data_IF_613330218656
#
_entry.id   IF_613330218656
#
_cell.length_a   1.000
_cell.length_b   1.000
_cell.length_c   1.000
_cell.angle_alpha   90.00
_cell.angle_beta   90.00
_cell.angle_gamma   90.00
#
_symmetry.space_group_name_H-M   'P 1'
#
loop_
_entity.id
_entity.type
_entity.pdbx_description
1 polymer ?
#
# COMPACT_ATOMS: atom_id res chain seq x y z
N UNK A 1 -8.65 8.09 -28.47
CA UNK A 1 -9.11 7.25 -28.65
C UNK A 1 -10.60 7.44 -27.80
N UNK A 2 -12.03 7.24 -28.38
CA UNK A 2 -13.08 7.23 -28.06
C UNK A 2 -14.09 6.19 -28.46
N UNK A 3 -14.39 5.40 -27.19
CA UNK A 3 -15.10 4.17 -27.28
C UNK A 3 -16.33 4.53 -27.51
N UNK A 4 -17.26 3.70 -28.29
CA UNK A 4 -18.45 4.29 -28.81
C UNK A 4 -19.26 2.16 -28.72
N UNK A 5 -19.97 2.33 -27.87
CA UNK A 5 -20.69 0.98 -27.66
C UNK A 5 -21.84 0.75 -28.75
N UNK A 6 -22.13 -0.17 -29.11
CA UNK A 6 -23.47 -0.48 -30.62
C UNK A 6 -24.20 -1.61 -29.60
N UNK A 7 -23.82 -1.95 -28.72
CA UNK A 7 -24.88 -2.90 -27.98
C UNK A 7 -24.37 -3.24 -26.43
N UNK A 8 -24.72 -2.62 -25.75
CA UNK A 8 -24.58 -2.60 -24.54
C UNK A 8 -25.48 -3.49 -23.40
N UNK A 9 -25.48 -4.44 -22.73
CA UNK A 9 -26.03 -4.63 -21.88
C UNK A 9 -25.73 -4.51 -20.38
N UNK A 10 -24.59 -4.38 -19.91
CA UNK A 10 -23.77 -3.70 -18.93
C UNK A 10 -22.76 -2.55 -19.36
N UNK A 11 -23.30 -1.42 -19.05
CA UNK A 11 -22.36 0.15 -19.67
C UNK A 11 -21.02 -0.16 -18.73
N UNK A 12 -20.29 -1.12 -18.18
CA UNK A 12 -19.52 -0.69 -17.53
C UNK A 12 -18.07 -1.41 -18.14
N UNK A 13 -16.93 -0.35 -18.37
CA UNK A 13 -15.46 -0.53 -18.70
C UNK A 13 -14.54 -0.55 -17.84
N UNK A 14 -13.14 -1.00 -17.77
CA UNK A 14 -12.41 -0.25 -17.16
C UNK A 14 -10.96 0.00 -18.43
N UNK A 15 -10.54 0.82 -18.05
CA UNK A 15 -9.58 1.89 -18.62
C UNK A 15 -8.22 1.75 -18.31
N UNK A 16 -7.32 1.68 -17.88
CA UNK A 16 -5.68 1.89 -17.46
C UNK A 16 -5.14 2.32 -18.40
N UNK A 17 -3.83 3.37 -18.27
CA UNK A 17 -2.59 3.75 -18.65
C UNK A 17 -1.49 3.70 -18.31
N UNK A 18 -0.36 3.54 -19.00
CA UNK A 18 0.94 3.17 -18.08
C UNK A 18 1.30 4.58 -17.26
N UNK A 19 2.33 4.35 -16.17
CA UNK A 19 2.70 5.51 -15.15
C UNK A 19 3.60 6.55 -16.35
N UNK A 20 2.77 7.64 -15.46
CA UNK A 20 3.37 9.39 -16.16
C UNK A 20 4.65 9.03 -16.73
N UNK A 21 5.69 8.62 -16.21
CA UNK A 21 7.14 8.80 -16.77
C UNK A 21 7.36 7.74 -18.00
N UNK A 22 5.88 7.03 -18.68
CA UNK A 22 6.16 6.77 -19.54
C UNK A 22 5.60 7.25 -20.74
N UNK A 23 4.75 8.15 -20.28
CA UNK A 23 3.47 9.15 -21.20
C UNK A 23 3.90 10.35 -21.50
N UNK A 24 3.70 10.70 -22.74
CA UNK A 24 3.61 11.81 -23.27
C UNK A 24 2.93 12.74 -22.52
N UNK A 25 3.43 14.03 -21.79
CA UNK A 25 2.81 15.29 -20.82
C UNK A 25 1.47 15.40 -21.10
N UNK A 26 1.27 15.51 -22.85
CA UNK A 26 -0.18 15.57 -22.98
C UNK A 26 -1.24 13.97 -22.94
N UNK A 27 -0.55 13.20 -22.87
CA UNK A 27 -1.48 12.45 -22.42
C UNK A 27 -1.94 11.40 -21.44
N UNK A 28 -3.49 11.70 -21.24
CA UNK A 28 -4.10 11.77 -19.93
C UNK A 28 -5.80 11.27 -19.99
N UNK A 29 -6.82 10.66 -19.22
CA UNK A 29 -7.66 10.59 -19.18
C UNK A 29 -8.63 11.98 -19.38
N UNK A 30 -9.50 12.16 -19.71
CA UNK A 30 -10.64 13.39 -19.70
C UNK A 30 -11.10 13.54 -19.15
N UNK A 31 -11.97 12.34 -18.18
CA UNK A 31 -12.43 11.97 -16.76
C UNK A 31 -11.97 10.73 -16.08
N UNK A 32 -10.90 11.09 -15.42
CA UNK A 32 -10.08 10.20 -14.15
C UNK A 32 -11.19 10.02 -13.21
N UNK A 33 -10.46 8.81 -12.77
CA UNK A 33 -11.26 8.02 -11.51
C UNK A 33 -10.23 7.66 -10.89
N UNK A 34 -10.34 8.37 -9.22
CA UNK A 34 -8.90 8.01 -8.90
C UNK A 34 -9.13 6.97 -7.79
N UNK A 35 -9.86 5.76 -8.23
CA UNK A 35 -9.93 4.08 -7.65
C UNK A 35 -9.70 3.21 -8.22
N UNK A 36 -9.17 2.20 -7.87
CA UNK A 36 -8.69 1.04 -8.44
C UNK A 36 -7.95 1.52 -9.39
N UNK A 37 -7.03 2.12 -8.94
CA UNK A 37 -5.41 2.37 -9.37
C UNK A 37 -4.15 1.61 -9.15
N UNK A 38 -4.31 0.43 -8.34
CA UNK A 38 -3.42 -0.16 -8.20
C UNK A 38 -2.35 -1.23 -8.81
N UNK A 39 -1.46 -0.87 -8.77
CA UNK A 39 -0.58 -1.81 -9.72
C UNK A 39 -0.79 -3.40 -9.71
N UNK A 40 -0.81 -4.23 -11.00
CA UNK A 40 -0.86 -5.44 -11.04
C UNK A 40 -0.74 -6.19 -9.47
N UNK A 41 0.73 -6.33 -9.52
CA UNK A 41 1.49 -7.08 -7.83
C UNK A 41 0.60 -6.52 -6.42
N UNK A 42 0.31 -5.69 -6.91
CA UNK A 42 -0.41 -4.90 -5.52
C UNK A 42 -1.79 -5.96 -5.39
N UNK A 43 -2.34 -6.27 -6.56
CA UNK A 43 -3.96 -6.92 -6.51
C UNK A 43 -3.79 -8.74 -5.83
N UNK A 44 -2.19 -8.63 -5.68
CA UNK A 44 -2.22 -10.47 -4.96
C UNK A 44 -3.03 -10.55 -3.70
N UNK A 45 -3.77 -11.38 -3.40
CA UNK A 45 -3.80 -12.12 -2.20
C UNK A 45 -2.62 -12.57 -1.06
N UNK A 46 -1.76 -12.71 -1.98
CA UNK A 46 -0.08 -13.12 -1.16
C UNK A 46 0.51 -12.16 -0.78
N UNK A 47 0.47 -10.89 -1.66
CA UNK A 47 1.01 -9.87 -1.46
C UNK A 47 0.44 -8.74 0.00
N UNK A 48 1.69 -8.42 0.53
CA UNK A 48 1.06 -6.88 1.33
C UNK A 48 1.19 -5.92 0.35
N UNK A 49 0.40 -5.13 0.17
CA UNK A 49 -0.19 -3.66 -0.55
C UNK A 49 -0.20 -2.67 0.24
N UNK A 50 0.89 -2.20 -0.02
CA UNK A 50 1.31 -0.78 0.68
C UNK A 50 0.55 0.11 0.03
N UNK A 51 -0.51 1.09 0.77
CA UNK A 51 -0.56 2.91 -0.15
C UNK A 51 0.67 3.69 0.81
N UNK A 52 1.06 4.65 0.40
CA UNK A 52 1.73 5.91 0.84
C UNK A 52 1.30 7.18 1.24
N UNK A 53 1.20 7.60 2.21
CA UNK A 53 0.83 8.68 2.51
C UNK A 53 1.93 9.76 3.58
N UNK A 54 1.94 10.98 3.39
CA UNK A 54 2.90 11.98 4.00
C UNK A 54 2.43 11.78 5.62
N UNK A 55 3.64 11.65 6.09
CA UNK A 55 3.63 10.99 7.40
C UNK A 55 3.75 12.39 8.33
N UNK A 56 3.99 13.20 7.96
CA UNK A 56 3.87 14.65 8.80
C UNK A 56 2.57 15.51 9.40
N UNK A 57 1.52 14.88 8.34
CA UNK A 57 0.26 15.33 8.61
C UNK A 57 -0.50 14.66 8.57
N UNK A 58 -0.10 13.22 8.06
CA UNK A 58 -1.00 12.14 8.21
C UNK A 58 -2.65 12.14 6.66
N UNK A 59 -1.54 12.88 5.77
CA UNK A 59 -2.43 13.24 4.73
C UNK A 59 -2.24 11.93 3.34
N UNK A 60 -3.38 11.92 2.91
CA UNK A 60 -3.83 11.13 1.59
C UNK A 60 -2.87 11.73 0.26
N UNK A 61 -1.72 11.00 -0.35
CA UNK A 61 -1.10 11.53 -1.30
C UNK A 61 -1.70 11.59 -2.30
N UNK A 62 -1.94 12.45 -3.67
CA UNK A 62 -2.38 11.96 -4.86
C UNK A 62 -1.96 10.78 -5.64
N UNK A 63 -0.86 10.55 -5.57
CA UNK A 63 0.12 10.03 -6.16
C UNK A 63 -0.05 8.12 -6.20
N UNK A 64 -0.85 8.19 -4.53
CA UNK A 64 -1.21 6.54 -3.89
C UNK A 64 -1.92 5.94 -4.62
N UNK A 65 -1.18 4.70 -4.86
CA UNK A 65 -2.37 4.01 -5.29
C UNK A 65 -3.84 3.76 -4.76
N UNK A 66 -4.76 3.41 -5.27
CA UNK A 66 -6.08 3.36 -4.34
C UNK A 66 -7.22 2.44 -5.03
N UNK A 67 -7.70 1.43 -3.55
CA UNK A 67 -8.18 0.59 -3.68
C UNK A 67 -10.20 0.84 -4.37
N UNK A 68 -10.90 0.04 -4.47
CA UNK A 68 -10.21 -1.30 -4.19
C UNK A 68 -10.36 -2.14 -5.57
N UNK A 69 -10.19 -3.41 -5.57
CA UNK A 69 -9.38 -4.20 -6.43
C UNK A 69 -10.90 -4.40 -7.53
N UNK A 70 -10.71 -4.57 -8.67
CA UNK A 70 -12.00 -4.65 -9.45
C UNK A 70 -13.15 -5.13 -9.38
N UNK A 71 -12.63 -6.69 -8.46
CA UNK A 71 -12.91 -8.03 -7.75
C UNK A 71 -13.80 -7.76 -6.34
N UNK A 72 -13.53 -6.27 -6.14
CA UNK A 72 -13.89 -5.71 -5.10
C UNK A 72 -12.83 -6.41 -3.50
N UNK A 73 -11.86 -7.06 -3.42
CA UNK A 73 -10.97 -7.26 -2.78
C UNK A 73 -10.41 -5.83 -2.01
N UNK A 74 -10.17 -5.80 -0.44
CA UNK A 74 -9.67 -4.87 0.43
C UNK A 74 -8.20 -4.86 -0.06
N UNK A 75 -8.22 -3.72 -0.88
CA UNK A 75 -6.72 -3.67 -1.32
C UNK A 75 -6.58 -1.89 -1.34
N UNK A 76 -5.44 -1.14 -0.64
CA UNK A 76 -4.46 -1.79 -0.42
C UNK A 76 -4.08 -2.24 1.08
N UNK A 77 -3.90 -3.29 1.42
CA UNK A 77 -3.61 -3.78 2.73
C UNK A 77 -3.52 -2.80 3.92
N UNK A 78 -2.09 -1.85 4.32
CA UNK A 78 -1.92 -1.29 5.13
C UNK A 78 -1.36 0.26 4.16
N UNK A 79 -1.13 1.57 5.12
CA UNK A 79 -0.47 2.27 4.54
C UNK A 79 1.09 2.83 5.30
N UNK A 80 1.83 3.17 4.70
CA UNK A 80 2.70 3.67 5.69
C UNK A 80 3.38 4.67 4.84
N UNK A 81 4.22 6.07 5.55
CA UNK A 81 5.00 7.14 5.84
C UNK A 81 5.86 6.87 4.47
N UNK A 82 5.69 7.48 3.28
CA UNK A 82 6.69 7.53 1.95
C UNK A 82 6.97 8.72 1.63
N UNK A 83 6.45 9.54 2.05
CA UNK A 83 6.24 11.18 1.52
C UNK A 83 7.88 11.97 2.48
N UNK A 84 9.06 12.43 1.82
CA UNK A 84 9.59 13.52 2.11
C UNK A 84 10.51 12.21 3.13
N UNK A 85 10.99 11.13 2.54
CA UNK A 85 11.48 10.44 3.52
C UNK A 85 12.50 10.49 3.33
N UNK A 86 14.12 10.15 4.81
CA UNK A 86 15.09 10.24 4.49
C UNK A 86 15.52 9.09 4.49
N UNK A 87 16.71 8.89 3.48
CA UNK A 87 16.79 7.47 3.01
C UNK A 87 18.75 7.37 2.85
N UNK A 88 19.03 6.19 3.18
CA UNK A 88 20.39 5.99 2.33
C UNK A 88 20.72 6.62 0.90
N UNK A 89 21.83 6.93 0.94
CA UNK A 89 22.23 7.38 -0.76
C UNK A 89 22.99 6.48 -1.04
N UNK A 90 23.54 5.60 -1.77
CA UNK A 90 24.57 5.05 -2.70
C UNK A 90 25.91 6.04 -3.04
N UNK A 91 26.78 5.61 -2.43
CA UNK A 91 27.92 6.45 -2.34
C UNK A 91 28.44 7.26 -0.48
N UNK A 92 27.26 7.03 0.28
CA UNK A 92 27.43 7.63 1.32
C UNK A 92 25.80 8.85 1.49
N UNK A 93 25.97 9.02 2.95
CA UNK A 93 25.17 10.52 3.38
C UNK A 93 23.56 9.28 3.16
N UNK A 94 23.06 10.52 3.06
CA UNK A 94 21.32 10.80 3.27
C UNK A 94 21.01 11.58 1.96
N UNK A 95 19.64 10.97 1.39
CA UNK A 95 18.68 11.54 0.35
C UNK A 95 17.25 11.67 0.53
N UNK A 96 16.46 12.92 0.44
CA UNK A 96 14.88 13.01 0.54
C UNK A 96 14.51 12.18 -0.56
N UNK A 97 13.46 11.30 -0.49
CA UNK A 97 12.34 10.37 -1.66
C UNK A 97 11.65 10.44 -1.41
N UNK A 98 10.24 10.10 -2.25
CA UNK A 98 8.64 10.06 -1.98
C UNK A 98 8.59 8.95 -2.97
N UNK A 99 7.76 8.43 -2.00
CA UNK A 99 6.85 6.96 -3.07
C UNK A 99 6.47 6.43 -2.49
N UNK A 100 5.74 5.24 -3.33
CA UNK A 100 5.04 3.81 -2.58
C UNK A 100 5.99 2.69 -2.12
N UNK A 101 7.21 2.70 -3.03
CA UNK A 101 8.38 2.05 -3.11
C UNK A 101 8.97 2.27 -1.35
N UNK A 102 9.35 3.43 -1.22
CA UNK A 102 9.59 3.93 0.00
C UNK A 102 8.91 3.15 1.19
N UNK A 103 7.40 3.71 1.23
CA UNK A 103 6.51 3.32 2.07
C UNK A 103 6.53 1.39 2.12
N UNK A 104 6.86 0.80 0.81
CA UNK A 104 6.74 -0.98 0.97
C UNK A 104 7.99 -1.41 1.58
N UNK A 105 9.22 -0.26 1.42
CA UNK A 105 10.34 -0.52 1.79
C UNK A 105 10.49 -0.81 3.54
N UNK A 106 9.61 0.27 4.16
CA UNK A 106 9.52 0.36 5.73
C UNK A 106 8.80 -0.83 6.02
N UNK A 107 7.54 -0.94 5.03
CA UNK A 107 6.85 -2.54 5.65
C UNK A 107 7.65 -3.96 5.55
N UNK A 108 8.68 -4.03 4.96
CA UNK A 108 9.13 -4.75 4.63
C UNK A 108 10.70 -5.03 5.26
N UNK A 109 11.25 -3.70 5.89
CA UNK A 109 11.88 -4.12 7.13
C UNK A 109 11.45 -4.18 8.34
N UNK A 110 10.00 -4.06 8.40
CA UNK A 110 9.21 -4.66 9.55
C UNK A 110 9.03 -6.46 9.32
N UNK A 111 8.55 -6.47 8.45
CA UNK A 111 8.67 -8.14 8.07
C UNK A 111 10.23 -8.47 8.35
N UNK A 112 11.01 -8.18 8.23
CA UNK A 112 12.44 -8.64 8.39
C UNK A 112 12.45 -8.92 9.77
N UNK A 113 11.84 -8.13 11.26
CA UNK A 113 12.06 -8.19 12.29
C UNK A 113 11.15 -9.08 13.09
N UNK A 114 9.75 -8.90 12.38
CA UNK A 114 8.93 -10.66 12.55
C UNK A 114 9.56 -11.40 12.52
N UNK A 115 10.32 -11.57 11.54
CA UNK A 115 10.82 -12.85 10.72
C UNK A 115 12.13 -13.20 11.84
N UNK A 116 13.12 -12.01 12.33
CA UNK A 116 14.05 -12.04 13.17
C UNK A 116 13.62 -12.67 14.21
N UNK A 117 12.65 -12.14 15.47
CA UNK A 117 11.69 -12.09 16.42
C UNK A 117 11.02 -13.66 16.46
N UNK A 118 10.53 -14.00 15.27
CA UNK A 118 9.52 -15.56 15.11
C UNK A 118 10.90 -16.49 15.07
N UNK A 119 12.05 -16.65 13.87
CA UNK A 119 12.81 -17.63 13.61
C UNK A 119 14.05 -17.60 14.01
N UNK A 120 14.90 -16.99 14.29
CA UNK A 120 15.99 -16.18 14.59
C UNK A 120 15.83 -16.75 15.56
N UNK A 121 14.91 -15.80 16.75
CA UNK A 121 14.98 -15.47 18.08
C UNK A 121 13.77 -17.39 18.56
N UNK A 122 13.19 -17.61 17.73
CA UNK A 122 12.77 -19.19 17.86
C UNK A 122 11.50 -18.80 18.98
N UNK A 123 11.09 -17.42 18.62
CA UNK A 123 9.41 -17.59 19.37
C UNK A 123 8.25 -18.43 18.69
N UNK A 124 8.57 -17.95 17.34
CA UNK A 124 7.33 -18.89 16.43
C UNK A 124 8.16 -19.31 15.15
N UNK A 125 8.83 -20.03 15.24
CA UNK A 125 9.86 -21.08 14.05
C UNK A 125 8.46 -21.03 13.09
N UNK A 126 7.73 -21.94 12.89
CA UNK A 126 7.13 -22.02 11.90
C UNK A 126 6.04 -20.76 11.36
N UNK A 127 6.09 -19.99 11.55
CA UNK A 127 5.96 -18.62 11.26
C UNK A 127 5.72 -18.79 9.21
N UNK A 128 4.62 -18.63 8.73
CA UNK A 128 4.34 -18.34 7.70
C UNK A 128 3.67 -16.82 6.90
N UNK A 129 3.66 -16.58 5.75
CA UNK A 129 3.71 -15.66 5.18
C UNK A 129 2.06 -14.63 5.68
N UNK A 130 0.87 -15.57 5.51
CA UNK A 130 -0.24 -15.07 5.69
C UNK A 130 -0.45 -14.31 7.41
N UNK A 131 0.15 -15.17 8.40
CA UNK A 131 0.31 -14.65 9.85
C UNK A 131 1.09 -13.45 9.93
N UNK A 132 2.38 -13.12 9.28
CA UNK A 132 2.59 -11.81 8.93
C UNK A 132 1.88 -10.89 8.80
N UNK A 133 1.25 -11.00 7.65
CA UNK A 133 0.17 -10.42 6.91
C UNK A 133 -0.91 -9.99 7.54
N UNK A 134 -1.68 -10.89 8.73
CA UNK A 134 -2.21 -10.86 10.09
C UNK A 134 -1.83 -9.99 11.10
N UNK A 135 -0.64 -10.18 11.58
CA UNK A 135 0.27 -8.87 12.52
C UNK A 135 0.01 -8.01 11.94
N UNK A 136 0.46 -7.45 10.56
CA UNK A 136 0.73 -6.34 10.15
C UNK A 136 -0.64 -5.44 10.24
N UNK A 137 -1.73 -5.89 9.52
CA UNK A 137 -3.48 -5.70 9.99
C UNK A 137 -3.41 -5.50 11.58
N UNK A 138 -3.59 -5.94 11.83
CA UNK A 138 -3.81 -6.52 13.13
C UNK A 138 -3.46 -5.27 14.33
N UNK A 139 -1.85 -4.21 13.96
CA UNK A 139 -0.95 -3.83 14.89
C UNK A 139 -1.82 -2.41 13.93
N UNK A 140 -2.60 -2.19 12.53
CA UNK A 140 -2.51 -0.90 12.30
C UNK A 140 -2.89 0.02 13.19
N UNK A 141 -2.91 1.04 12.67
CA UNK A 141 -3.70 2.30 13.42
C UNK A 141 -4.77 3.18 12.67
N UNK A 142 -5.89 3.31 13.22
CA UNK A 142 -6.92 4.60 12.78
C UNK A 142 -6.20 5.80 12.72
N UNK A 143 -7.08 6.75 11.89
CA UNK A 143 -7.38 7.92 12.11
C UNK A 143 -8.02 8.37 12.68
N UNK A 144 -8.77 9.29 12.91
CA UNK A 144 -9.69 9.82 14.28
C UNK A 144 -10.80 9.87 12.61
N UNK A 145 -12.03 9.77 13.24
CA UNK A 145 -12.90 10.35 11.90
C UNK A 145 -13.30 8.84 10.95
N UNK A 146 -11.88 8.46 10.47
CA UNK A 146 -12.09 7.51 9.47
C UNK A 146 -13.00 6.04 9.97
N UNK A 147 -13.11 5.46 9.22
CA UNK A 147 -13.88 3.73 8.82
C UNK A 147 -12.53 3.25 8.13
N UNK A 148 -12.73 2.13 8.60
CA UNK A 148 -11.89 1.09 8.69
C UNK A 148 -12.70 -0.31 8.10
N UNK A 149 -11.91 -0.89 7.12
CA UNK A 149 -11.01 -0.87 5.89
C UNK A 149 -11.26 0.00 4.75
N UNK A 150 -10.82 1.17 4.13
CA UNK A 150 -11.05 1.74 3.54
C UNK A 150 -10.14 1.52 2.28
N UNK A 151 -10.01 2.20 1.16
CA UNK A 151 -9.97 2.27 -0.35
C UNK A 151 -8.26 3.61 -0.37
N UNK A 152 -8.20 3.97 0.72
CA UNK A 152 -6.64 4.79 0.56
C UNK A 152 -5.83 4.34 1.38
N UNK A 153 -6.43 3.78 2.79
CA UNK A 153 -5.78 3.17 3.89
C UNK A 153 -5.37 1.38 3.97
N UNK A 154 -6.44 1.01 3.17
CA UNK A 154 -6.65 -0.35 3.38
C UNK A 154 -6.72 -0.24 5.74
N UNK A 155 -6.35 -1.34 5.83
CA UNK A 155 -6.62 -1.76 7.26
C UNK A 155 -6.17 -0.14 8.49
N UNK A 156 -5.48 0.41 7.91
CA UNK A 156 -4.91 1.80 8.85
C UNK A 156 -3.31 2.05 8.16
N UNK A 157 -2.90 3.33 9.14
CA UNK A 157 -1.49 3.44 9.14
C UNK A 157 -0.63 2.31 9.69
N UNK A 158 0.20 2.14 9.12
CA UNK A 158 1.48 1.03 9.65
C UNK A 158 1.72 1.48 11.13
N UNK A 159 2.01 0.61 11.99
CA UNK A 159 2.33 1.03 13.09
C UNK A 159 3.07 -0.36 13.92
N UNK A 160 4.44 -0.46 13.74
CA UNK A 160 5.28 -1.80 13.71
C UNK A 160 5.03 -1.61 15.76
N UNK A 161 5.21 -0.94 16.55
CA UNK A 161 4.92 -0.78 17.91
C UNK A 161 3.69 -1.45 18.20
N UNK A 162 2.77 -0.86 17.49
CA UNK A 162 1.49 -1.89 17.56
C UNK A 162 1.34 -3.45 17.38
N UNK A 163 2.24 -3.37 16.04
CA UNK A 163 2.60 -4.98 15.97
C UNK A 163 3.10 -5.76 16.66
N UNK A 164 4.08 -4.86 17.11
CA UNK A 164 4.97 -6.28 18.84
C UNK A 164 3.92 -6.28 20.02
N UNK A 165 3.32 -5.45 20.18
CA UNK A 165 2.46 -5.25 21.51
C UNK A 165 1.16 -6.55 21.38
N UNK A 166 0.64 -6.24 20.02
CA UNK A 166 -0.15 -7.38 19.39
C UNK A 166 0.84 -9.10 19.72
N UNK A 167 1.56 -9.20 18.78
CA UNK A 167 2.87 -10.06 19.21
C UNK A 167 3.05 -10.58 20.58
N UNK A 168 3.01 -9.76 21.07
CA UNK A 168 3.69 -10.06 22.93
C UNK A 168 2.21 -10.31 23.69
N UNK A 169 0.69 -10.35 23.58
CA UNK A 169 -0.62 -11.09 23.67
C UNK A 169 -0.46 -11.77 22.99
N UNK A 170 -0.12 -12.55 22.58
CA UNK A 170 -0.29 -13.93 22.11
C UNK A 170 0.54 -15.44 22.62
#
# INVERSE_FOLDING_TARGET
>A
FRLTGQYIVEGKYYAWIPQRELLDSETKFLNSVGYTTLTLSSTSNRAISVAYYNQEDNSVVTESGRGYTRDKMIKPDIAAGGFNAIVTNPGGGTAVISGASVAGAVVAGCCALILQWAVTDKNYPDIYAEQIKAYIISGAKGRPGDVYPNKEWGYGMFDMKGIFDRIKDT
#
